data_IF_557967453389
#
_entry.id   IF_557967453389
#
_cell.length_a   1.000
_cell.length_b   1.000
_cell.length_c   1.000
_cell.angle_alpha   90.00
_cell.angle_beta   90.00
_cell.angle_gamma   90.00
#
_symmetry.space_group_name_H-M   'P 1'
#
loop_
_entity.id
_entity.type
_entity.pdbx_description
1 polymer ?
#
# COMPACT_ATOMS: atom_id res chain seq x y z
N UNK A 1 -17.27 17.49 6.92
CA UNK A 1 -17.35 16.26 6.52
C UNK A 1 -17.71 16.26 5.11
N UNK A 2 -17.10 15.62 3.51
CA UNK A 2 -17.60 15.29 3.21
C UNK A 2 -18.13 13.73 3.77
N UNK A 3 -19.27 13.48 2.85
CA UNK A 3 -20.57 12.69 3.11
C UNK A 3 -19.62 11.34 2.27
N UNK A 4 -17.86 11.27 2.17
CA UNK A 4 -17.36 9.86 1.39
C UNK A 4 -17.48 9.10 2.65
N UNK A 5 -17.38 7.74 1.78
CA UNK A 5 -17.49 6.68 2.36
C UNK A 5 -16.29 5.96 2.54
N UNK A 6 -15.98 5.66 3.99
CA UNK A 6 -14.35 5.39 4.77
C UNK A 6 -14.39 4.09 5.05
N UNK A 7 -13.38 2.96 4.32
CA UNK A 7 -13.21 1.83 5.49
C UNK A 7 -11.89 1.87 6.28
N UNK A 8 -11.83 1.72 7.13
CA UNK A 8 -10.69 2.19 7.87
C UNK A 8 -9.86 0.93 8.49
N UNK A 9 -10.31 -0.19 7.94
CA UNK A 9 -9.73 -1.85 7.80
C UNK A 9 -9.88 -2.23 6.40
N UNK A 10 -8.92 -2.89 6.17
CA UNK A 10 -8.60 -4.37 5.10
C UNK A 10 -7.63 -4.97 4.70
N UNK A 11 -7.45 -5.83 4.76
CA UNK A 11 -6.16 -6.88 3.74
C UNK A 11 -5.97 -6.35 2.46
N UNK A 12 -4.75 -5.97 2.08
CA UNK A 12 -4.31 -6.22 0.69
C UNK A 12 -3.83 -6.87 0.31
N UNK A 13 -4.37 -7.83 -1.39
CA UNK A 13 -2.91 -8.79 -1.82
C UNK A 13 -2.63 -7.84 -2.98
N UNK A 14 -1.35 -8.38 -2.82
CA UNK A 14 -0.30 -7.60 -3.67
C UNK A 14 -0.33 -8.65 -4.99
N UNK A 15 -0.54 -8.76 -6.53
CA UNK A 15 -0.73 -9.45 -6.96
C UNK A 15 0.62 -8.89 -7.79
N UNK A 16 1.30 -9.70 -8.46
CA UNK A 16 2.53 -9.00 -9.68
C UNK A 16 2.06 -8.28 -10.70
N UNK A 17 0.91 -9.29 -11.29
CA UNK A 17 0.17 -8.40 -12.97
C UNK A 17 1.03 -8.61 -13.85
N UNK A 18 1.28 -8.01 -15.13
CA UNK A 18 0.25 -6.90 -15.44
C UNK A 18 -1.46 -6.82 -15.92
N UNK A 19 -1.53 -8.51 -16.27
CA UNK A 19 -2.70 -9.31 -16.11
C UNK A 19 -3.66 -8.85 -15.14
N UNK A 20 -5.00 -8.78 -15.36
CA UNK A 20 -5.72 -8.82 -14.10
C UNK A 20 -6.18 -10.47 -13.84
N UNK A 21 -6.28 -10.44 -12.24
CA UNK A 21 -7.09 -11.57 -11.76
C UNK A 21 -7.85 -12.45 -12.56
N UNK A 22 -7.25 -13.71 -12.67
CA UNK A 22 -8.44 -14.37 -13.39
C UNK A 22 -9.76 -14.65 -12.45
N UNK A 23 -10.81 -14.93 -12.59
CA UNK A 23 -11.80 -14.95 -11.32
C UNK A 23 -11.77 -16.30 -10.62
N UNK A 24 -11.19 -17.48 -11.09
CA UNK A 24 -10.79 -18.28 -10.20
C UNK A 24 -9.52 -17.49 -9.13
N UNK A 25 -8.98 -17.30 -9.00
CA UNK A 25 -7.45 -15.95 -8.29
C UNK A 25 -8.57 -14.88 -7.63
N UNK A 26 -9.29 -14.24 -8.24
CA UNK A 26 -10.35 -13.27 -7.13
C UNK A 26 -11.00 -14.00 -6.23
N UNK A 27 -11.51 -14.99 -6.53
CA UNK A 27 -12.25 -15.78 -5.41
C UNK A 27 -11.17 -16.84 -4.61
N UNK A 28 -10.04 -16.99 -4.48
CA UNK A 28 -8.99 -17.60 -3.73
C UNK A 28 -8.54 -16.09 -3.01
N UNK A 29 -8.19 -15.25 -3.54
CA UNK A 29 -8.25 -13.98 -2.88
C UNK A 29 -9.07 -13.86 -1.64
N UNK A 30 -10.41 -13.65 -1.87
CA UNK A 30 -11.69 -13.51 -0.97
C UNK A 30 -11.65 -14.47 -0.18
N UNK A 31 -11.54 -15.92 -0.35
CA UNK A 31 -11.42 -17.24 0.35
C UNK A 31 -10.14 -16.84 1.41
N UNK A 32 -9.00 -16.05 1.14
CA UNK A 32 -7.54 -15.73 2.04
C UNK A 32 -8.65 -14.59 2.97
N UNK A 33 -9.54 -13.69 2.81
CA UNK A 33 -9.56 -12.87 3.31
C UNK A 33 -8.95 -11.32 2.73
N UNK A 34 -8.83 -11.47 1.30
CA UNK A 34 -8.77 -10.27 1.29
C UNK A 34 -9.60 -8.96 0.37
N UNK A 35 -9.46 -7.89 0.85
CA UNK A 35 -10.33 -7.06 0.65
C UNK A 35 -10.20 -6.16 -0.84
N UNK A 36 -9.01 -5.96 -0.99
CA UNK A 36 -8.53 -4.91 -1.97
C UNK A 36 -7.66 -5.76 -2.16
N UNK A 37 -7.28 -5.60 -4.06
CA UNK A 37 -6.06 -6.20 -4.71
C UNK A 37 -5.62 -5.11 -5.28
N UNK A 38 -4.03 -4.93 -5.89
CA UNK A 38 -3.52 -4.37 -6.52
C UNK A 38 -2.18 -4.85 -6.72
N UNK A 39 -1.34 -3.76 -7.27
CA UNK A 39 -0.16 -4.74 -8.09
C UNK A 39 1.40 -3.64 -7.23
N UNK A 40 1.42 -2.57 -6.36
CA UNK A 40 2.45 -1.71 -6.18
C UNK A 40 2.70 -1.39 -4.49
N UNK A 41 1.87 -2.16 -3.67
CA UNK A 41 1.95 -2.27 -2.08
C UNK A 41 3.95 -2.61 -1.51
N UNK A 42 3.34 -3.97 -2.88
CA UNK A 42 4.71 -4.83 -2.14
C UNK A 42 5.92 -4.86 -3.26
N UNK A 43 7.27 -4.60 -3.29
CA UNK A 43 7.79 -4.26 -1.97
C UNK A 43 7.77 -3.29 -0.87
N UNK A 44 6.77 -2.14 -1.67
CA UNK A 44 7.00 -0.91 -1.14
C UNK A 44 6.94 -0.96 0.36
N UNK A 45 6.30 -1.71 0.66
CA UNK A 45 5.88 -1.44 2.49
C UNK A 45 6.94 -2.56 3.25
N UNK A 46 7.80 -3.00 2.53
CA UNK A 46 8.54 -3.94 3.20
C UNK A 46 9.97 -3.37 3.47
N UNK A 47 10.11 -2.28 2.11
CA UNK A 47 11.38 -1.67 2.30
C UNK A 47 11.43 -0.27 2.80
N UNK A 48 9.97 0.46 3.50
CA UNK A 48 9.74 1.40 3.91
C UNK A 48 10.03 0.85 5.45
N UNK A 49 9.58 -0.23 6.20
CA UNK A 49 9.60 -1.20 6.79
C UNK A 49 11.31 -1.11 7.84
N UNK A 50 12.09 -1.17 6.45
CA UNK A 50 13.40 -1.55 6.45
C UNK A 50 14.19 -0.53 6.61
N UNK A 51 13.63 0.55 6.33
CA UNK A 51 14.18 1.87 6.49
C UNK A 51 13.51 2.88 7.15
N UNK A 52 13.27 2.10 8.44
CA UNK A 52 12.43 2.20 9.67
C UNK A 52 11.18 3.81 9.37
N UNK A 53 10.65 3.62 8.39
CA UNK A 53 9.53 4.90 8.40
C UNK A 53 8.19 4.50 8.42
N UNK A 54 7.48 5.54 9.10
CA UNK A 54 5.98 5.16 8.80
C UNK A 54 5.31 4.90 8.22
N UNK A 55 4.86 4.08 7.60
CA UNK A 55 4.54 3.55 6.06
C UNK A 55 2.57 3.51 6.19
N UNK A 56 1.13 4.00 5.75
CA UNK A 56 0.30 4.06 5.65
C UNK A 56 -0.34 3.52 4.48
N UNK A 57 -0.72 3.02 3.36
CA UNK A 57 -1.46 2.66 2.38
C UNK A 57 -2.85 3.33 2.27
N UNK A 58 -3.34 4.10 1.29
CA UNK A 58 -4.42 4.56 1.03
C UNK A 58 -5.11 4.15 -0.23
N UNK A 59 -5.90 3.09 0.02
CA UNK A 59 -6.35 2.61 -1.22
C UNK A 59 -7.55 3.07 -1.72
N UNK A 60 -7.25 3.13 -2.90
CA UNK A 60 -9.25 4.21 -4.41
C UNK A 60 -9.46 2.93 -4.77
N UNK A 61 -10.62 2.26 -4.09
CA UNK A 61 -11.21 1.15 -5.30
C UNK A 61 -11.74 1.70 -6.57
N UNK A 62 -11.15 1.53 -7.74
CA UNK A 62 -11.77 1.45 -8.82
C UNK A 62 -12.87 0.88 -9.08
N UNK A 63 -12.69 -0.58 -8.94
CA UNK A 63 -13.84 -1.43 -9.77
C UNK A 63 -13.65 -2.51 -8.32
N UNK A 64 -14.82 -3.95 -9.11
CA UNK A 64 -14.90 -5.07 -8.21
C UNK A 64 -13.75 -6.20 -8.12
N UNK A 65 -12.72 -5.95 -9.16
CA UNK A 65 -12.02 -7.31 -9.35
C UNK A 65 -13.04 -7.97 -10.62
N UNK A 66 -12.23 -9.97 -11.19
CA UNK A 66 -12.81 -10.46 -11.71
C UNK A 66 -14.32 -11.19 -10.66
N UNK A 67 -14.30 -11.16 -9.60
CA UNK A 67 -15.38 -11.84 -9.09
C UNK A 67 -16.84 -11.50 -9.31
N UNK A 68 -16.47 -10.01 -9.71
CA UNK A 68 -18.31 -9.51 -9.58
C UNK A 68 -18.67 -9.73 -11.12
N UNK A 69 -19.25 -11.17 -11.52
CA UNK A 69 -19.62 -10.70 -13.14
C UNK A 69 -20.11 -9.61 -13.60
N UNK A 70 -19.22 -9.33 -14.44
CA UNK A 70 -19.45 -8.50 -15.85
C UNK A 70 -21.35 -8.16 -16.09
N UNK A 71 -21.69 -7.19 -16.17
CA UNK A 71 -23.16 -6.95 -16.30
C UNK A 71 -23.29 -6.89 -17.87
N UNK A 72 -23.84 -7.55 -18.35
CA UNK A 72 -24.35 -8.14 -19.69
C UNK A 72 -24.29 -6.80 -20.52
N UNK A 73 -25.02 -6.42 -20.03
CA UNK A 73 -25.96 -5.30 -20.77
C UNK A 73 -25.02 -3.65 -21.34
N UNK A 74 -23.41 -3.75 -20.55
CA UNK A 74 -22.97 -2.80 -21.01
C UNK A 74 -21.30 -3.22 -21.66
N UNK A 75 -21.40 -2.16 -22.48
CA UNK A 75 -19.89 -2.34 -23.48
C UNK A 75 -19.25 -2.02 -22.49
N UNK A 76 -17.50 -2.88 -23.28
CA UNK A 76 -16.22 -2.76 -22.47
C UNK A 76 -15.80 -1.53 -22.30
N UNK A 77 -15.99 -0.55 -22.92
CA UNK A 77 -15.93 1.37 -23.17
C UNK A 77 -17.12 1.60 -21.90
N UNK A 78 -18.02 1.10 -21.81
CA UNK A 78 -18.73 1.60 -20.61
C UNK A 78 -18.35 1.38 -19.45
N UNK A 79 -17.72 -0.04 -19.12
CA UNK A 79 -16.97 -0.75 -18.03
C UNK A 79 -15.73 0.60 -17.84
N UNK A 80 -15.33 0.55 -18.55
CA UNK A 80 -13.59 1.57 -18.54
C UNK A 80 -13.93 2.68 -18.09
N UNK A 81 -15.40 3.19 -18.36
CA UNK A 81 -15.77 4.82 -18.03
C UNK A 81 -16.37 5.04 -17.00
N UNK A 82 -16.64 3.57 -16.37
CA UNK A 82 -17.07 3.56 -14.99
C UNK A 82 -15.87 3.76 -13.81
N UNK A 83 -15.35 3.26 -14.50
CA UNK A 83 -13.66 2.97 -13.91
C UNK A 83 -12.98 4.34 -13.65
N UNK A 84 -12.70 4.78 -14.97
CA UNK A 84 -11.95 5.96 -14.98
C UNK A 84 -12.95 7.08 -13.99
N UNK A 85 -14.09 7.33 -13.94
CA UNK A 85 -15.23 8.19 -13.47
C UNK A 85 -15.03 8.12 -11.93
N UNK A 86 -14.92 6.87 -11.44
CA UNK A 86 -14.43 6.51 -10.22
C UNK A 86 -13.18 6.48 -9.67
N UNK A 87 -12.24 6.45 -9.98
CA UNK A 87 -11.23 6.82 -9.87
C UNK A 87 -10.89 8.14 -9.92
N UNK A 88 -11.15 9.06 -10.76
CA UNK A 88 -11.60 10.36 -10.85
C UNK A 88 -11.78 10.81 -9.51
N UNK A 89 -13.14 10.77 -8.92
CA UNK A 89 -13.47 11.30 -7.67
C UNK A 89 -13.04 10.82 -6.57
N UNK A 90 -11.89 9.17 -6.05
CA UNK A 90 -11.56 8.73 -5.78
C UNK A 90 -10.29 9.68 -5.30
N UNK A 91 -9.62 10.18 -6.59
CA UNK A 91 -8.42 10.75 -6.44
C UNK A 91 -8.40 12.23 -6.26
N UNK A 92 -9.65 12.95 -5.87
CA UNK A 92 -9.82 13.75 -5.64
C UNK A 92 -10.44 14.10 -4.27
N UNK A 93 -10.88 12.82 -3.40
CA UNK A 93 -11.25 12.73 -2.04
C UNK A 93 -9.89 12.45 -1.65
N UNK A 94 -8.78 11.71 -1.93
CA UNK A 94 -7.51 11.19 -1.95
C UNK A 94 -6.72 12.55 -1.58
N UNK A 95 -6.58 13.62 -2.81
CA UNK A 95 -5.93 14.50 -2.00
C UNK A 95 -6.70 15.71 -0.93
N UNK A 96 -7.65 15.70 -1.15
CA UNK A 96 -8.19 16.52 0.05
C UNK A 96 -7.63 15.74 1.48
N UNK A 97 -7.81 14.18 1.50
CA UNK A 97 -7.17 13.70 2.77
C UNK A 97 -5.77 13.85 2.93
N UNK A 98 -5.07 14.18 1.97
CA UNK A 98 -3.74 14.10 2.47
C UNK A 98 -3.50 16.03 2.31
N UNK A 99 -4.18 16.92 2.12
CA UNK A 99 -4.06 18.34 2.69
C UNK A 99 -4.21 18.68 3.98
N UNK A 100 -5.62 17.75 4.55
CA UNK A 100 -5.79 17.56 5.48
C UNK A 100 -4.48 16.89 6.72
N UNK A 101 -4.12 15.29 6.42
CA UNK A 101 -3.50 14.84 6.58
C UNK A 101 -1.57 15.91 7.28
N UNK A 102 -1.30 16.50 6.22
CA UNK A 102 -0.14 17.14 5.87
C UNK A 102 -0.30 18.61 6.89
N UNK A 103 -1.85 19.49 6.81
CA UNK A 103 -1.64 20.25 7.94
C UNK A 103 -2.01 19.52 9.35
N UNK A 104 -2.06 18.75 9.72
CA UNK A 104 -1.60 18.38 10.98
C UNK A 104 -0.83 17.28 11.02
N UNK A 105 0.22 17.38 10.16
CA UNK A 105 1.53 16.77 10.71
C UNK A 105 2.04 17.20 11.97
N UNK A 106 2.56 18.40 12.49
CA UNK A 106 2.69 18.73 13.37
C UNK A 106 2.17 17.63 15.01
N UNK A 107 0.99 17.85 14.67
CA UNK A 107 -0.29 17.00 15.56
C UNK A 107 0.73 15.12 16.00
N UNK A 108 1.17 15.08 14.85
CA UNK A 108 1.58 13.94 14.90
C UNK A 108 3.01 13.36 14.75
N UNK A 109 3.86 14.13 14.19
CA UNK A 109 5.17 13.91 13.95
C UNK A 109 6.02 13.01 15.25
N UNK A 110 5.74 13.57 16.16
CA UNK A 110 6.64 12.99 17.56
C UNK A 110 5.09 11.31 18.11
N UNK A 111 4.54 11.16 17.06
CA UNK A 111 3.61 9.89 17.62
C UNK A 111 4.69 8.45 17.66
N UNK A 112 5.00 8.06 18.36
CA UNK A 112 5.87 6.70 18.25
C UNK A 112 5.50 5.33 16.99
N UNK A 113 5.84 5.46 16.08
CA UNK A 113 5.62 3.93 15.91
C UNK A 113 6.57 2.70 15.94
N UNK A 114 5.77 1.45 15.58
CA UNK A 114 6.53 0.76 15.38
C UNK A 114 7.77 0.17 14.62
N UNK A 115 7.97 1.07 13.63
CA UNK A 115 8.33 0.63 12.18
C UNK A 115 9.64 1.84 12.98
N UNK A 116 9.80 3.00 13.45
CA UNK A 116 11.14 3.25 13.89
C UNK A 116 12.16 3.20 14.51
N UNK A 117 12.16 1.37 14.82
CA UNK A 117 13.16 0.94 15.53
C UNK A 117 12.90 -0.55 15.03
N UNK A 118 12.12 -0.27 13.69
CA UNK A 118 12.27 -1.92 13.59
C UNK A 118 13.36 -2.91 13.05
N UNK A 119 14.48 -2.07 12.90
CA UNK A 119 16.02 -2.85 12.40
C UNK A 119 16.56 -3.68 13.97
N UNK A 120 15.86 -2.76 15.01
CA UNK A 120 16.87 -2.50 16.15
C UNK A 120 17.57 -4.17 16.60
N UNK A 121 16.58 -5.40 16.14
CA UNK A 121 16.81 -6.74 16.60
C UNK A 121 16.54 -7.82 15.10
N UNK A 122 16.58 -7.01 14.12
CA UNK A 122 16.27 -7.56 12.60
C UNK A 122 17.68 -8.01 11.93
N UNK A 123 18.88 -7.20 12.26
CA UNK A 123 20.05 -7.22 11.69
C UNK A 123 21.06 -8.88 12.69
N UNK A 124 21.00 -9.63 11.96
CA UNK A 124 21.63 -10.83 12.48
C UNK A 124 23.21 -11.49 12.35
N UNK A 125 23.02 -10.59 11.16
CA UNK A 125 24.59 -10.51 10.42
C UNK A 125 25.41 -10.38 11.56
N UNK A 126 26.65 -11.14 11.18
CA UNK A 126 28.00 -10.77 12.69
C UNK A 126 28.58 -9.68 12.04
N UNK A 127 28.37 -8.37 12.84
CA UNK A 127 28.74 -7.06 12.11
C UNK A 127 30.45 -6.39 11.88
N UNK A 128 31.25 -7.58 12.83
CA UNK A 128 32.85 -7.66 11.92
C UNK A 128 32.83 -8.31 10.49
N UNK A 129 31.57 -8.93 9.92
CA UNK A 129 31.77 -9.82 8.69
C UNK A 129 31.12 -8.48 7.95
N UNK A 130 30.63 -7.39 8.30
CA UNK A 130 29.90 -6.73 7.07
C UNK A 130 30.97 -5.96 6.17
N UNK A 131 31.16 -5.93 4.97
CA UNK A 131 32.24 -5.34 4.57
C UNK A 131 31.78 -3.83 4.35
N UNK A 132 33.14 -3.15 4.66
CA UNK A 132 32.98 -1.37 4.48
C UNK A 132 32.34 -0.81 2.99
N UNK A 133 32.41 -2.06 1.96
CA UNK A 133 31.31 -0.91 1.44
C UNK A 133 29.58 -1.23 1.38
N UNK A 134 29.86 -2.04 1.61
CA UNK A 134 28.09 -3.09 2.84
C UNK A 134 27.48 -1.71 3.34
N UNK A 135 28.74 -1.17 4.69
CA UNK A 135 28.56 -0.60 5.65
C UNK A 135 28.13 1.17 4.84
N UNK A 136 29.09 1.52 3.72
CA UNK A 136 28.74 2.97 3.04
C UNK A 136 27.93 2.49 2.45
N UNK A 137 27.39 1.92 1.64
CA UNK A 137 26.00 1.62 0.93
C UNK A 137 24.88 1.91 1.76
N UNK A 138 24.82 1.05 2.75
CA UNK A 138 23.92 1.16 3.71
C UNK A 138 23.62 2.03 4.84
N UNK A 139 24.36 3.00 4.49
CA UNK A 139 24.77 3.53 6.06
C UNK A 139 23.56 4.58 6.61
N UNK A 140 23.03 4.75 5.92
CA UNK A 140 20.88 5.49 5.74
C UNK A 140 20.33 5.01 6.61
N UNK A 141 20.44 3.58 6.01
CA UNK A 141 19.34 2.16 6.97
C UNK A 141 20.27 2.27 8.13
N UNK A 142 20.89 1.29 8.31
CA UNK A 142 21.82 0.56 8.98
C UNK A 142 22.71 1.02 9.92
N UNK A 143 23.10 2.29 9.58
CA UNK A 143 24.22 3.36 10.45
C UNK A 143 24.15 3.48 11.72
N UNK A 144 23.13 3.64 12.52
CA UNK A 144 22.38 3.18 13.87
C UNK A 144 22.90 2.30 14.26
N UNK A 145 22.62 1.02 14.18
CA UNK A 145 22.99 -0.30 14.46
C UNK A 145 24.56 -1.10 14.09
N UNK A 146 25.40 -0.32 13.46
CA UNK A 146 26.33 -1.40 12.76
C UNK A 146 28.06 -0.26 13.48
#
# INVERSE_FOLDING_TARGET
>A
SSGTRIHSKGTYVCMEGPAFSSRAESEMHRLWGGDLIGMTAMPEAKLAREAELAYALVCLPSDYDCWRPCRTDLSKHELLKEIFGNLTEATRNAMELIKAAVSRFDAIADVPSPAMNALELAIWSAKDQISNDTRSRLDLLIGKYL
#
